data_IF_421397823846
#
_entry.id   IF_421397823846
#
_cell.length_a   1.000
_cell.length_b   1.000
_cell.length_c   1.000
_cell.angle_alpha   90.00
_cell.angle_beta   90.00
_cell.angle_gamma   90.00
#
_symmetry.space_group_name_H-M   'P 1'
#
loop_
_entity.id
_entity.type
_entity.pdbx_description
1 polymer ?
#
# COMPACT_ATOMS: atom_id res chain seq x y z
N UNK A 1 14.65 20.43 5.07
CA UNK A 1 16.00 20.24 5.16
C UNK A 1 16.41 19.04 6.07
N UNK A 2 16.54 17.95 5.20
CA UNK A 2 16.85 16.76 5.71
C UNK A 2 17.58 16.44 6.70
N UNK A 3 18.13 15.62 7.93
CA UNK A 3 19.26 15.48 8.90
C UNK A 3 19.98 14.76 7.61
N UNK A 4 21.78 15.20 8.16
CA UNK A 4 23.00 14.61 7.49
C UNK A 4 23.22 13.12 7.98
N UNK A 5 22.78 13.18 9.51
CA UNK A 5 23.50 11.95 10.28
C UNK A 5 21.86 11.72 11.29
N UNK A 6 21.33 10.35 11.27
CA UNK A 6 20.11 10.23 12.25
C UNK A 6 20.58 9.27 13.16
N UNK A 7 20.85 9.48 14.67
CA UNK A 7 21.05 8.84 15.47
C UNK A 7 19.83 7.97 15.95
N UNK A 8 19.90 6.67 15.97
CA UNK A 8 18.07 5.86 16.00
C UNK A 8 18.61 4.68 16.82
N UNK A 9 17.39 5.07 17.97
CA UNK A 9 16.96 4.13 18.92
C UNK A 9 16.55 3.22 18.41
N UNK A 10 16.89 2.16 17.68
CA UNK A 10 15.80 1.54 17.07
C UNK A 10 15.11 0.42 18.01
N UNK A 11 15.94 0.07 19.18
CA UNK A 11 15.45 -0.83 20.08
C UNK A 11 14.31 -0.50 21.20
N UNK A 12 14.39 1.12 21.45
CA UNK A 12 13.23 1.97 21.79
C UNK A 12 12.00 2.25 21.35
N UNK A 13 10.74 1.43 22.19
CA UNK A 13 9.33 1.50 21.69
C UNK A 13 9.52 3.40 21.71
N UNK A 14 9.46 3.74 23.08
CA UNK A 14 9.05 5.11 23.25
C UNK A 14 9.90 5.95 23.70
N UNK A 15 9.97 7.78 23.99
CA UNK A 15 11.24 8.14 24.48
C UNK A 15 11.24 7.97 25.75
N UNK A 16 10.58 7.05 26.89
CA UNK A 16 11.37 6.24 28.11
C UNK A 16 12.72 5.62 28.15
N UNK A 17 12.69 4.59 26.50
CA UNK A 17 13.58 3.80 26.37
C UNK A 17 15.02 4.72 26.24
N UNK A 18 16.15 4.23 26.67
CA UNK A 18 17.47 4.48 26.57
C UNK A 18 17.84 4.44 25.09
N UNK A 19 18.99 4.81 24.30
CA UNK A 19 19.89 3.84 23.61
C UNK A 19 20.42 2.53 23.84
N UNK A 20 20.86 1.98 24.78
CA UNK A 20 21.30 1.08 25.26
C UNK A 20 20.74 0.22 26.24
N UNK A 21 19.61 0.70 26.82
CA UNK A 21 18.29 -0.39 27.49
C UNK A 21 17.59 -0.97 26.77
N UNK A 22 17.35 -2.20 27.24
CA UNK A 22 16.67 -3.22 26.07
C UNK A 22 15.38 -2.90 26.37
N UNK A 23 14.67 -2.31 25.84
CA UNK A 23 12.92 -2.16 26.27
C UNK A 23 12.10 -3.85 26.33
N UNK A 24 12.88 -5.21 25.53
CA UNK A 24 12.37 -6.60 25.57
C UNK A 24 13.10 -7.47 25.92
N UNK A 25 13.01 -8.13 26.88
CA UNK A 25 12.88 -8.92 28.03
C UNK A 25 12.28 -10.57 27.22
N UNK A 26 12.41 -10.95 25.75
CA UNK A 26 12.21 -12.03 25.42
C UNK A 26 13.12 -12.79 25.49
N UNK A 27 13.52 -14.13 25.96
CA UNK A 27 14.89 -14.76 26.31
C UNK A 27 14.95 -15.29 24.76
N UNK A 28 16.12 -14.91 24.45
CA UNK A 28 16.98 -15.47 22.76
C UNK A 28 16.18 -16.93 23.07
N UNK A 29 15.56 -17.06 21.50
CA UNK A 29 15.29 -18.66 21.48
C UNK A 29 16.65 -19.83 21.95
N UNK A 30 16.52 -20.40 22.84
CA UNK A 30 17.17 -20.81 23.63
C UNK A 30 18.12 -21.81 22.64
N UNK A 31 17.33 -22.18 20.99
CA UNK A 31 18.33 -23.24 20.12
C UNK A 31 18.99 -22.45 19.02
N UNK A 32 19.09 -21.14 19.25
CA UNK A 32 20.38 -20.90 17.94
C UNK A 32 21.86 -20.26 18.31
N UNK A 33 22.96 -21.34 17.30
CA UNK A 33 24.05 -20.65 17.40
C UNK A 33 24.10 -19.54 16.20
N UNK A 34 23.07 -18.41 16.82
CA UNK A 34 22.99 -17.57 15.76
C UNK A 34 22.11 -16.18 17.02
N UNK A 35 23.34 -15.81 17.79
CA UNK A 35 22.90 -14.40 18.15
C UNK A 35 23.05 -12.84 17.14
N UNK A 36 23.23 -13.46 15.81
CA UNK A 36 23.45 -12.56 14.81
C UNK A 36 23.03 -12.16 14.13
N UNK A 37 20.73 -13.01 14.46
CA UNK A 37 20.15 -13.03 13.24
C UNK A 37 19.01 -11.69 14.07
N UNK A 38 18.71 -11.29 14.68
CA UNK A 38 17.60 -10.71 14.88
C UNK A 38 17.27 -9.23 13.55
N UNK A 39 16.50 -9.15 13.15
CA UNK A 39 16.35 -8.47 11.62
C UNK A 39 16.21 -7.08 12.40
N UNK A 40 16.70 -6.41 11.54
CA UNK A 40 16.41 -4.39 12.07
C UNK A 40 14.71 -4.41 11.54
N UNK A 41 14.20 -4.83 10.15
CA UNK A 41 12.95 -4.86 10.20
C UNK A 41 11.92 -5.24 11.46
N UNK A 42 12.24 -6.02 12.30
CA UNK A 42 11.95 -6.30 13.57
C UNK A 42 11.87 -5.39 15.00
N UNK A 43 12.94 -4.65 14.70
CA UNK A 43 13.17 -3.33 15.50
C UNK A 43 11.88 -2.50 15.97
N UNK A 44 11.59 -2.48 17.08
CA UNK A 44 10.39 -1.46 17.65
C UNK A 44 10.51 0.12 16.92
N UNK A 45 11.40 0.38 16.69
CA UNK A 45 11.39 2.15 15.90
C UNK A 45 10.46 1.88 14.32
N UNK A 46 10.59 0.40 13.74
CA UNK A 46 10.37 -0.11 12.53
C UNK A 46 8.54 0.34 12.47
N UNK A 47 7.90 0.71 13.95
CA UNK A 47 6.32 0.47 14.16
C UNK A 47 6.06 1.85 13.92
N UNK A 48 6.93 2.98 13.64
CA UNK A 48 6.24 4.12 13.99
C UNK A 48 6.25 4.66 12.46
N UNK A 49 5.38 5.47 11.73
CA UNK A 49 5.17 5.85 10.62
C UNK A 49 5.93 6.81 9.93
N UNK A 50 6.63 7.77 11.07
CA UNK A 50 7.42 8.94 10.68
C UNK A 50 8.82 8.55 10.39
N UNK A 51 9.47 7.28 10.70
CA UNK A 51 10.87 6.70 11.10
C UNK A 51 10.70 6.35 10.00
N UNK A 52 10.22 5.71 8.67
CA UNK A 52 10.28 5.30 7.42
C UNK A 52 11.28 6.54 6.85
N UNK A 53 10.11 7.85 6.75
CA UNK A 53 10.93 9.30 6.28
C UNK A 53 12.51 9.58 6.74
N UNK A 54 12.56 9.41 7.85
CA UNK A 54 13.87 9.77 8.98
C UNK A 54 14.88 8.34 7.91
N UNK A 55 14.77 7.40 7.97
CA UNK A 55 15.80 5.99 7.45
C UNK A 55 15.69 6.40 5.76
N UNK A 56 15.02 6.72 5.16
CA UNK A 56 15.03 6.95 3.81
C UNK A 56 15.26 8.14 3.15
N UNK A 57 15.46 8.95 4.18
CA UNK A 57 16.28 10.56 3.44
C UNK A 57 17.39 10.62 4.19
N UNK A 58 17.82 10.18 5.12
CA UNK A 58 18.81 10.57 5.63
C UNK A 58 19.90 9.55 5.33
N UNK A 59 21.18 10.35 4.66
CA UNK A 59 21.96 9.51 3.89
C UNK A 59 23.11 9.10 4.96
N UNK A 60 23.43 9.43 5.93
CA UNK A 60 23.95 8.38 6.78
C UNK A 60 23.37 7.70 8.40
N UNK A 61 23.04 7.04 9.26
CA UNK A 61 22.40 6.16 9.97
C UNK A 61 23.39 5.57 10.73
N UNK A 62 23.49 6.16 12.23
CA UNK A 62 23.79 4.75 12.66
C UNK A 62 22.67 4.69 14.14
N UNK A 63 22.55 3.26 13.98
CA UNK A 63 21.02 2.29 14.75
C UNK A 63 21.51 2.04 15.80
N UNK A 64 21.36 1.87 16.97
CA UNK A 64 21.35 1.10 18.02
C UNK A 64 19.97 0.18 18.24
N UNK A 65 20.67 -1.27 17.88
CA UNK A 65 19.80 -2.24 17.46
C UNK A 65 20.03 -3.25 19.12
N UNK A 66 18.37 -4.09 18.87
CA UNK A 66 18.65 -5.07 19.94
C UNK A 66 20.08 -5.77 20.01
N UNK A 67 20.55 -6.12 19.34
CA UNK A 67 21.95 -7.32 19.30
C UNK A 67 23.18 -6.35 18.84
N UNK A 68 23.43 -4.80 18.12
CA UNK A 68 24.52 -4.72 17.21
C UNK A 68 23.94 -3.03 17.51
N UNK A 69 25.44 -2.34 16.81
CA UNK A 69 25.24 -1.26 16.67
C UNK A 69 25.77 -1.21 15.20
N UNK A 70 25.17 -0.45 14.57
CA UNK A 70 24.55 -0.67 12.68
C UNK A 70 25.20 0.48 12.54
N UNK A 71 25.83 1.25 11.52
CA UNK A 71 26.40 2.52 11.08
C UNK A 71 25.97 2.13 9.50
N UNK A 72 25.50 3.01 8.71
CA UNK A 72 25.13 2.86 7.30
C UNK A 72 25.46 4.12 6.75
N UNK A 73 26.13 4.50 5.48
CA UNK A 73 25.93 5.35 4.75
C UNK A 73 25.93 5.32 3.09
N UNK A 74 24.72 5.86 2.56
CA UNK A 74 24.30 5.60 1.14
C UNK A 74 25.63 5.18 -0.08
N UNK A 75 26.59 6.24 0.34
CA UNK A 75 27.72 6.08 -0.42
C UNK A 75 27.93 4.57 -0.40
N UNK A 76 28.52 4.38 0.65
CA UNK A 76 29.14 2.75 1.24
C UNK A 76 27.67 1.46 0.39
N UNK A 77 26.70 2.22 0.24
CA UNK A 77 25.67 1.12 -0.34
C UNK A 77 25.59 0.97 -2.36
N UNK A 78 26.49 1.72 -2.20
CA UNK A 78 26.59 2.11 -3.92
C UNK A 78 27.60 0.37 -4.79
N UNK A 79 27.49 -0.31 -5.51
CA UNK A 79 27.54 -1.46 -5.92
C UNK A 79 29.18 -0.90 -6.63
N UNK A 80 30.03 -1.80 -5.96
CA UNK A 80 31.56 -1.62 -6.14
C UNK A 80 31.90 -1.48 -5.21
N UNK A 81 31.83 -0.48 -3.95
CA UNK A 81 32.58 -0.13 -2.63
C UNK A 81 32.47 -1.57 -1.89
N UNK A 82 33.34 -2.09 -1.62
CA UNK A 82 33.71 -3.40 -0.82
C UNK A 82 34.68 -3.01 0.68
N UNK A 83 33.72 -3.48 1.59
CA UNK A 83 34.00 -3.44 2.67
C UNK A 83 33.21 -1.89 3.44
N UNK A 84 31.31 -2.73 4.10
CA UNK A 84 30.98 -2.05 5.59
C UNK A 84 32.32 -2.14 6.52
N UNK A 85 32.60 -1.37 7.31
CA UNK A 85 33.41 -1.43 8.84
C UNK A 85 32.83 -1.41 9.32
N UNK A 86 31.24 -1.91 9.61
CA UNK A 86 30.48 -1.81 10.72
C UNK A 86 29.17 -2.73 10.71
N UNK A 87 28.87 -3.13 9.34
CA UNK A 87 28.26 -4.17 9.13
C UNK A 87 28.04 -5.50 8.95
N UNK A 88 28.35 -6.14 9.86
CA UNK A 88 27.69 -7.61 9.88
C UNK A 88 26.87 -8.01 8.81
N UNK A 89 26.29 -8.48 7.79
CA UNK A 89 25.38 -9.45 7.33
C UNK A 89 24.04 -8.13 7.42
N UNK A 90 24.16 -7.17 7.55
CA UNK A 90 22.73 -6.34 7.62
C UNK A 90 22.25 -5.73 6.06
N UNK A 91 21.69 -6.47 5.68
CA UNK A 91 20.92 -5.98 3.90
C UNK A 91 19.83 -5.08 4.17
N UNK A 92 20.50 -3.31 4.71
CA UNK A 92 19.50 -2.72 4.76
C UNK A 92 19.00 -2.55 2.93
N UNK A 93 18.01 -2.69 2.49
CA UNK A 93 17.10 -1.96 1.52
C UNK A 93 17.14 -0.70 1.15
N UNK A 94 17.72 0.28 0.88
CA UNK A 94 17.70 1.30 0.06
C UNK A 94 17.03 1.21 -1.16
N UNK A 95 16.39 2.23 -1.83
CA UNK A 95 15.34 2.34 -2.70
C UNK A 95 17.05 2.21 -3.80
N UNK A 96 17.41 1.37 -4.99
CA UNK A 96 17.97 1.74 -5.47
C UNK A 96 17.72 2.68 -7.02
N UNK A 97 16.78 3.34 -7.02
CA UNK A 97 16.59 4.37 -8.22
C UNK A 97 14.76 4.21 -7.97
N UNK A 98 14.61 5.47 -8.66
CA UNK A 98 12.78 5.84 -8.84
C UNK A 98 12.39 5.06 -9.97
N UNK A 99 11.47 4.11 -9.15
CA UNK A 99 10.15 3.56 -10.48
C UNK A 99 8.84 3.19 -9.41
N UNK A 100 7.90 3.46 -10.20
CA UNK A 100 6.76 2.80 -9.51
C UNK A 100 6.75 1.28 -8.87
N UNK A 101 7.64 0.63 -9.21
CA UNK A 101 7.82 -1.30 -8.35
C UNK A 101 8.20 0.01 -6.88
N UNK A 102 9.42 0.14 -7.27
CA UNK A 102 9.90 0.76 -5.66
C UNK A 102 9.24 2.36 -5.31
N UNK A 103 8.22 2.93 -6.07
CA UNK A 103 6.99 3.04 -4.86
C UNK A 103 6.36 2.32 -3.99
N UNK A 104 5.72 1.24 -5.01
CA UNK A 104 4.82 -0.01 -4.24
C UNK A 104 5.29 -0.64 -2.70
N UNK A 105 6.99 -0.42 -3.35
CA UNK A 105 7.44 -1.58 -2.16
C UNK A 105 7.35 -0.07 -0.96
N UNK A 106 7.80 1.21 -1.01
CA UNK A 106 7.72 2.46 -0.36
C UNK A 106 6.37 2.09 0.91
N UNK A 107 5.37 1.90 -0.44
CA UNK A 107 3.77 2.43 0.00
C UNK A 107 3.43 0.89 1.28
N UNK A 108 3.95 -0.35 0.61
CA UNK A 108 3.59 -1.35 1.55
C UNK A 108 4.65 -1.13 2.64
N UNK A 109 5.62 -1.13 2.56
CA UNK A 109 6.81 -0.71 4.29
C UNK A 109 5.77 -0.07 4.62
N UNK A 110 5.76 1.49 4.42
CA UNK A 110 4.47 2.11 4.89
C UNK A 110 3.69 2.06 5.34
N UNK A 111 2.83 1.48 4.64
CA UNK A 111 1.51 0.85 5.17
C UNK A 111 1.05 -0.02 6.91
N UNK A 112 2.37 -0.87 7.51
CA UNK A 112 2.50 -1.80 7.97
C UNK A 112 2.08 -0.91 9.20
N UNK A 113 3.10 0.62 9.42
CA UNK A 113 3.28 1.76 10.81
C UNK A 113 2.32 2.19 11.14
N UNK A 114 1.94 2.33 12.44
CA UNK A 114 1.19 3.26 13.09
C UNK A 114 1.07 4.82 13.10
N UNK A 115 0.73 5.58 12.98
CA UNK A 115 0.42 6.75 13.25
C UNK A 115 0.04 7.03 14.42
N UNK A 116 0.17 8.17 15.42
CA UNK A 116 -0.42 8.82 16.19
C UNK A 116 -1.16 9.70 16.15
N UNK A 117 -1.21 10.42 14.74
CA UNK A 117 -2.79 11.11 14.07
C UNK A 117 -2.91 10.61 12.50
N UNK A 118 -3.78 9.56 12.49
CA UNK A 118 -4.70 9.05 11.83
C UNK A 118 -4.25 9.93 10.31
N UNK A 119 -4.75 11.43 10.34
CA UNK A 119 -4.88 12.24 9.39
C UNK A 119 -2.90 12.61 8.70
N UNK A 120 -2.24 11.97 9.38
CA UNK A 120 -0.71 12.26 9.02
C UNK A 120 -0.60 10.70 7.77
N UNK A 121 -1.39 10.81 7.83
CA UNK A 121 -1.13 9.32 6.58
C UNK A 121 -0.29 9.75 5.20
N UNK A 122 -0.68 10.55 4.69
CA UNK A 122 -0.46 11.41 3.24
C UNK A 122 0.79 11.76 3.51
N UNK A 123 0.70 12.72 4.44
CA UNK A 123 1.95 13.82 5.10
C UNK A 123 3.03 12.99 5.96
N UNK A 124 2.98 12.28 6.17
CA UNK A 124 4.24 11.25 6.79
C UNK A 124 4.82 10.61 5.71
N UNK A 125 4.53 10.67 4.54
CA UNK A 125 5.09 10.35 3.05
C UNK A 125 5.75 11.42 2.22
N UNK A 126 5.05 12.57 2.65
CA UNK A 126 5.41 13.35 1.64
C UNK A 126 6.65 14.25 1.46
N UNK A 127 7.97 13.77 2.43
CA UNK A 127 9.21 14.21 1.86
C UNK A 127 9.65 13.15 1.17
N UNK A 128 9.34 11.78 0.98
CA UNK A 128 9.46 10.44 0.12
C UNK A 128 8.60 10.59 -1.25
N UNK A 129 8.09 11.04 -1.51
CA UNK A 129 7.35 11.80 -2.79
C UNK A 129 7.89 12.37 -2.91
N UNK A 130 8.33 13.83 -2.58
CA UNK A 130 9.27 14.36 -2.96
C UNK A 130 10.41 14.25 -3.72
N UNK A 131 11.38 13.15 -2.77
CA UNK A 131 12.62 13.13 -3.20
C UNK A 131 11.77 12.30 -4.48
N UNK A 132 10.95 11.24 -4.24
CA UNK A 132 10.93 9.97 -5.57
C UNK A 132 10.38 10.98 -6.94
N UNK A 133 9.79 11.90 -6.73
CA UNK A 133 9.33 12.44 -8.15
C UNK A 133 10.52 13.42 -8.58
N UNK A 134 11.52 13.94 -7.54
CA UNK A 134 12.98 14.66 -8.19
C UNK A 134 13.50 13.52 -8.67
N UNK A 135 13.75 12.60 -8.10
CA UNK A 135 14.62 11.35 -8.60
C UNK A 135 14.27 10.71 -10.09
N UNK A 136 12.87 10.52 -10.11
CA UNK A 136 12.34 10.19 -11.12
C UNK A 136 12.14 11.36 -12.54
N UNK A 137 12.68 12.89 -11.98
CA UNK A 137 12.92 13.31 -13.10
C UNK A 137 11.50 14.25 -13.65
N UNK A 138 10.41 13.93 -12.80
CA UNK A 138 9.25 14.07 -13.61
C UNK A 138 8.67 13.27 -13.81
N UNK A 139 8.93 11.98 -14.58
CA UNK A 139 8.48 10.91 -15.21
C UNK A 139 7.35 10.17 -14.93
N UNK A 140 6.86 10.24 -13.85
CA UNK A 140 5.75 9.51 -13.50
C UNK A 140 4.61 10.54 -13.32
N UNK A 141 4.31 12.10 -14.04
CA UNK A 141 3.61 13.21 -13.67
C UNK A 141 3.00 13.22 -12.42
N UNK A 142 2.10 13.81 -12.47
CA UNK A 142 1.26 14.47 -10.99
C UNK A 142 1.11 13.34 -9.88
N UNK A 143 1.68 13.74 -8.37
CA UNK A 143 1.27 12.78 -7.83
C UNK A 143 -0.27 13.13 -7.19
N UNK A 144 -0.80 12.10 -6.80
CA UNK A 144 -2.12 11.81 -6.72
C UNK A 144 -2.90 10.95 -5.20
N UNK A 145 -2.72 11.59 -4.55
CA UNK A 145 -3.65 11.52 -3.21
C UNK A 145 -2.51 10.16 -3.05
N UNK A 146 -1.28 9.88 -2.77
CA UNK A 146 -0.37 8.65 -2.76
C UNK A 146 0.41 7.74 -3.82
N UNK A 147 -0.64 8.23 -5.02
CA UNK A 147 -0.21 7.49 -6.08
C UNK A 147 0.40 8.39 -7.55
N UNK A 148 0.95 8.14 -8.20
CA UNK A 148 1.64 8.75 -9.52
C UNK A 148 0.27 8.65 -11.07
N UNK A 149 0.43 9.97 -11.70
CA UNK A 149 -0.53 10.00 -12.86
C UNK A 149 -0.16 8.65 -13.64
N UNK A 150 1.40 8.58 -13.98
CA UNK A 150 1.32 7.50 -14.70
C UNK A 150 1.22 6.07 -14.72
N UNK A 151 0.46 5.24 -15.43
CA UNK A 151 -0.08 4.17 -14.91
C UNK A 151 -0.58 3.71 -13.56
N UNK A 152 -1.30 5.22 -13.28
CA UNK A 152 -2.28 4.89 -12.13
C UNK A 152 -3.40 3.86 -12.58
N UNK A 153 -4.01 3.26 -13.32
CA UNK A 153 -4.93 1.84 -13.20
C UNK A 153 -4.51 1.40 -12.93
N UNK A 154 -3.20 0.87 -12.69
CA UNK A 154 -2.35 -0.49 -11.96
C UNK A 154 -1.98 -0.23 -10.97
N UNK A 155 -1.64 1.12 -10.36
CA UNK A 155 -1.05 1.13 -9.14
C UNK A 155 -2.72 1.45 -8.13
N UNK A 156 -3.88 1.58 -8.95
CA UNK A 156 -5.37 1.37 -8.20
C UNK A 156 -5.42 0.07 -7.71
N UNK A 157 -4.92 -1.09 -8.41
CA UNK A 157 -4.49 -2.91 -8.06
C UNK A 157 -3.79 -2.81 -6.63
N UNK A 158 -3.85 -1.96 -5.69
CA UNK A 158 -3.56 -2.35 -4.25
C UNK A 158 -4.80 -3.10 -3.60
N UNK A 159 -4.25 -3.92 -2.47
CA UNK A 159 -5.36 -4.37 -2.11
C UNK A 159 -4.68 -4.51 -0.35
N UNK A 160 -5.58 -5.02 0.66
CA UNK A 160 -5.25 -5.17 1.89
C UNK A 160 -4.47 -6.76 2.04
N UNK A 161 -3.58 -6.70 2.65
CA UNK A 161 -2.55 -7.84 2.48
C UNK A 161 -2.75 -7.98 4.06
N UNK A 162 -3.48 -9.43 4.56
CA UNK A 162 -3.26 -9.87 5.60
C UNK A 162 -2.07 -10.74 5.39
N UNK A 163 -0.95 -10.12 6.39
CA UNK A 163 0.46 -10.83 7.03
C UNK A 163 -0.20 -12.04 8.14
N UNK A 164 0.85 -13.37 7.74
CA UNK A 164 0.40 -14.30 8.66
C UNK A 164 1.51 -14.53 10.41
N UNK A 165 1.57 -12.70 9.87
CA UNK A 165 2.79 -12.80 11.14
C UNK A 165 1.86 -12.56 12.52
N UNK A 166 2.18 -13.33 13.42
CA UNK A 166 1.40 -13.80 14.73
C UNK A 166 1.53 -12.42 15.90
N UNK A 167 2.17 -11.33 15.18
CA UNK A 167 1.90 -10.14 16.40
C UNK A 167 0.52 -8.83 16.10
N UNK A 168 0.06 -9.05 14.82
CA UNK A 168 -1.04 -7.67 14.98
C UNK A 168 -1.91 -7.93 13.62
N UNK A 169 -2.62 -9.66 14.02
CA UNK A 169 -3.99 -8.86 13.23
C UNK A 169 -4.58 -8.25 13.58
N UNK A 170 -3.94 -6.98 12.34
CA UNK A 170 -4.92 -5.47 12.81
C UNK A 170 -5.59 -5.68 11.33
N UNK A 171 -7.31 -5.40 11.79
CA UNK A 171 -8.32 -5.78 10.44
C UNK A 171 -7.69 -4.44 9.79
N UNK A 172 -8.33 -4.33 8.54
CA UNK A 172 -8.14 -3.03 7.85
C UNK A 172 -9.44 -2.16 8.23
N UNK A 173 -9.42 -0.35 8.36
CA UNK A 173 -10.20 -0.12 8.59
C UNK A 173 -10.36 1.38 8.23
N UNK A 174 -11.38 1.80 7.96
CA UNK A 174 -11.58 3.28 7.21
C UNK A 174 -11.65 4.33 8.42
N UNK A 175 -10.63 5.21 8.49
CA UNK A 175 -10.68 6.34 9.34
C UNK A 175 -12.09 6.65 9.56
N UNK A 176 -12.52 7.32 10.70
CA UNK A 176 -13.63 7.70 11.07
C UNK A 176 -14.08 9.23 10.07
N UNK A 177 -12.48 10.35 10.29
CA UNK A 177 -12.72 11.54 10.06
C UNK A 177 -11.98 11.33 8.15
N UNK A 178 -12.49 11.70 7.35
CA UNK A 178 -11.98 11.51 5.85
C UNK A 178 -10.64 12.05 5.56
N UNK A 179 -10.14 11.58 4.96
CA UNK A 179 -8.43 12.11 5.02
C UNK A 179 -7.38 12.01 3.32
N UNK A 180 -8.47 11.18 2.47
CA UNK A 180 -8.39 10.31 1.29
C UNK A 180 -8.93 10.17 -0.02
N UNK A 181 -9.22 10.07 -0.92
CA UNK A 181 -10.23 9.84 -1.66
C UNK A 181 -10.18 8.05 -1.62
N UNK A 182 -11.26 7.48 -1.64
CA UNK A 182 -11.55 5.90 -1.58
C UNK A 182 -10.81 5.11 -2.69
N UNK A 183 -10.46 5.63 -3.51
CA UNK A 183 -8.95 4.92 -4.99
C UNK A 183 -7.72 4.95 -4.16
N UNK A 184 -7.25 6.17 -3.43
CA UNK A 184 -6.14 6.05 -2.84
C UNK A 184 -5.67 4.87 -1.35
N UNK A 185 -4.40 4.34 -1.33
CA UNK A 185 -4.20 3.60 -0.68
C UNK A 185 -4.29 4.13 1.03
N UNK A 186 -4.31 5.25 1.07
CA UNK A 186 -4.34 6.27 2.08
C UNK A 186 -5.56 6.29 3.01
N UNK A 187 -6.43 6.19 2.17
CA UNK A 187 -8.36 6.04 2.63
C UNK A 187 -8.64 4.55 3.80
N UNK A 188 -7.18 3.83 4.09
CA UNK A 188 -7.64 3.03 4.84
C UNK A 188 -6.52 2.70 5.89
N UNK A 189 -6.39 2.24 7.11
CA UNK A 189 -5.37 1.33 7.93
C UNK A 189 -4.95 0.41 8.01
N UNK A 190 -4.17 -0.04 7.92
CA UNK A 190 -3.47 -1.76 7.80
C UNK A 190 -2.60 -1.95 6.99
N UNK A 191 -1.59 -3.01 6.75
CA UNK A 191 -1.25 -3.19 5.60
C UNK A 191 -1.78 -3.46 4.05
N UNK A 192 -1.34 -3.05 3.06
CA UNK A 192 -1.73 -3.12 1.92
C UNK A 192 -0.02 -3.62 1.08
N UNK A 193 -0.95 -4.39 -0.07
CA UNK A 193 0.19 -5.09 -1.29
C UNK A 193 -0.30 -4.46 -2.51
N UNK A 194 0.91 -3.75 -2.79
CA UNK A 194 0.76 -3.26 -4.04
C UNK A 194 1.23 -4.70 -5.46
N UNK A 195 -0.20 -4.69 -6.54
CA UNK A 195 0.20 -6.19 -7.50
C UNK A 195 1.73 -5.12 -8.20
N UNK A 196 2.43 -6.43 -8.24
CA UNK A 196 3.40 -6.38 -9.64
C UNK A 196 3.11 -5.80 -10.41
N UNK A 197 3.83 -4.56 -10.92
CA UNK A 197 3.76 -3.91 -12.39
C UNK A 197 4.21 -5.25 -13.38
N UNK A 198 3.61 -6.02 -14.14
CA UNK A 198 3.89 -6.90 -15.22
C UNK A 198 4.35 -5.90 -16.46
N UNK A 199 4.60 -5.79 -17.03
CA UNK A 199 5.24 -5.67 -18.15
C UNK A 199 4.35 -5.19 -19.67
N UNK A 200 3.30 -5.95 -19.56
CA UNK A 200 2.18 -5.83 -20.71
C UNK A 200 1.56 -4.95 -20.40
N UNK A 201 1.23 -4.18 -21.14
CA UNK A 201 0.33 -3.00 -21.39
C UNK A 201 -0.62 -3.32 -21.99
N UNK A 202 -2.14 -3.97 -21.82
CA UNK A 202 -3.30 -4.31 -22.13
C UNK A 202 -4.24 -3.50 -20.77
N UNK A 203 -5.19 -2.28 -21.01
CA UNK A 203 -5.73 -1.69 -20.01
C UNK A 203 -6.94 -1.88 -20.85
N UNK A 204 -8.28 -2.91 -20.57
CA UNK A 204 -9.84 -2.40 -20.74
C UNK A 204 -10.63 -1.44 -20.48
N UNK A 205 -9.48 -0.25 -19.84
CA UNK A 205 -10.25 0.77 -19.34
C UNK A 205 -8.94 1.91 -19.44
N UNK A 206 -9.72 3.37 -19.82
CA UNK A 206 -9.14 4.50 -20.17
C UNK A 206 -9.08 5.21 -19.00
N UNK A 207 -7.98 6.21 -18.69
CA UNK A 207 -8.17 7.46 -17.46
C UNK A 207 -8.75 8.31 -18.25
N UNK A 208 -9.57 8.79 -18.10
CA UNK A 208 -10.27 10.42 -18.29
C UNK A 208 -10.01 11.19 -17.10
N UNK A 209 -10.16 11.62 -16.53
CA UNK A 209 -9.41 12.78 -15.43
C UNK A 209 -9.01 11.47 -13.99
N UNK A 210 -8.07 12.67 -13.58
CA UNK A 210 -7.59 12.30 -12.08
C UNK A 210 -6.91 13.68 -11.37
N UNK A 211 -7.25 14.16 -10.61
CA UNK A 211 -7.27 15.16 -9.85
C UNK A 211 -7.03 14.62 -8.29
N UNK A 212 -6.08 15.42 -7.43
CA UNK A 212 -6.44 15.44 -5.92
C UNK A 212 -5.83 16.91 -5.57
N UNK A 213 -6.75 17.46 -4.77
CA UNK A 213 -6.19 18.67 -3.88
C UNK A 213 -5.50 19.14 -3.00
N UNK A 214 -4.33 18.90 -2.94
CA UNK A 214 -3.83 19.59 -1.73
C UNK A 214 -4.25 20.21 -0.32
N UNK A 215 -4.15 20.07 0.58
CA UNK A 215 -4.24 21.13 1.90
C UNK A 215 -3.60 22.13 1.35
N UNK A 216 -2.68 22.56 1.06
CA UNK A 216 -1.43 23.84 0.74
C UNK A 216 -0.50 23.71 -0.39
N UNK A 217 -1.03 24.37 -1.23
CA UNK A 217 0.93 24.05 -2.51
C UNK A 217 1.77 24.02 -2.16
N UNK A 218 1.96 24.33 -0.99
CA UNK A 218 3.50 24.46 0.03
C UNK A 218 4.14 22.83 0.37
N UNK A 219 2.77 21.96 0.63
CA UNK A 219 3.13 20.59 0.76
C UNK A 219 2.44 19.89 -0.16
N UNK A 220 2.54 20.09 -1.84
CA UNK A 220 1.62 18.91 -2.66
C UNK A 220 1.45 17.96 -2.55
N UNK A 221 2.47 17.09 -1.96
CA UNK A 221 2.82 15.78 -1.75
C UNK A 221 1.97 15.09 -0.14
N UNK A 222 1.33 16.19 0.46
CA UNK A 222 0.94 15.90 1.89
C UNK A 222 -0.58 15.69 2.22
N UNK A 223 -1.27 16.42 2.66
CA UNK A 223 -2.70 16.31 3.20
C UNK A 223 -3.43 16.82 1.51
N UNK A 224 -4.25 16.00 1.42
CA UNK A 224 -5.92 16.46 0.40
C UNK A 224 -6.67 16.69 0.86
N UNK A 225 -7.24 17.68 0.26
CA UNK A 225 -9.13 17.83 0.76
C UNK A 225 -9.82 17.69 0.16
N UNK A 226 -9.41 17.03 -1.68
CA UNK A 226 -10.61 16.00 -2.58
C UNK A 226 -9.75 15.52 -3.39
N UNK A 227 -10.38 14.51 -3.85
CA UNK A 227 -9.30 13.73 -5.27
C UNK A 227 -10.89 12.91 -5.85
N UNK A 228 -10.96 12.90 -6.99
CA UNK A 228 -11.22 12.21 -7.74
C UNK A 228 -10.67 11.54 -8.97
N UNK A 229 -11.21 10.77 -9.71
CA UNK A 229 -10.79 9.93 -10.48
C UNK A 229 -11.74 9.44 -11.27
N UNK A 230 -11.76 9.63 -12.70
CA UNK A 230 -12.87 9.14 -13.80
C UNK A 230 -12.13 8.12 -15.06
N UNK A 231 -12.81 6.83 -14.70
CA UNK A 231 -12.46 5.42 -15.72
C UNK A 231 -13.44 5.10 -16.50
N UNK A 232 -13.08 5.19 -17.81
CA UNK A 232 -14.13 4.81 -18.83
C UNK A 232 -13.72 3.11 -19.01
N UNK A 233 -14.46 2.02 -19.12
CA UNK A 233 -14.44 0.83 -19.09
C UNK A 233 -15.56 0.45 -19.13
N UNK A 234 -14.87 -1.46 -18.71
CA UNK A 234 -16.38 -2.41 -19.27
C UNK A 234 -16.37 -2.28 -17.94
N UNK A 235 -17.73 -2.32 -17.20
CA UNK A 235 -17.81 -2.79 -16.25
C UNK A 235 -19.44 -3.44 -16.01
N UNK A 236 -19.62 -4.41 -14.87
CA UNK A 236 -21.11 -5.23 -14.96
C UNK A 236 -21.35 -4.87 -13.69
N UNK A 237 -22.76 -4.56 -13.75
CA UNK A 237 -23.78 -4.35 -12.20
C UNK A 237 -24.05 -5.90 -11.79
N UNK A 238 -24.18 -5.68 -10.85
CA UNK A 238 -24.97 -7.35 -9.94
C UNK A 238 -25.10 -6.65 -8.88
N UNK A 239 -26.44 -7.12 -8.48
CA UNK A 239 -27.14 -6.75 -7.39
C UNK A 239 -26.62 -8.21 -6.02
N UNK A 240 -26.29 -7.61 -4.99
CA UNK A 240 -26.06 -8.83 -3.78
C UNK A 240 -27.09 -9.56 -3.39
N UNK A 241 -28.68 -9.14 -4.21
CA UNK A 241 -29.65 -9.71 -3.71
C UNK A 241 -30.01 -10.87 -4.00
N UNK A 242 -29.17 -10.56 -5.68
CA UNK A 242 -28.98 -11.69 -7.00
C UNK A 242 -28.51 -13.18 -6.68
N UNK A 243 -28.75 -13.49 -5.59
CA UNK A 243 -27.92 -14.79 -4.97
C UNK A 243 -26.14 -14.36 -5.42
N UNK A 244 -24.97 -13.71 -5.12
CA UNK A 244 -24.38 -13.71 -5.23
C UNK A 244 -23.42 -14.14 -3.53
N UNK A 245 -22.59 -15.23 -3.53
CA UNK A 245 -22.48 -15.43 -2.27
C UNK A 245 -20.55 -15.41 -1.98
N UNK A 246 -20.64 -14.78 -0.86
CA UNK A 246 -19.07 -14.70 -0.44
C UNK A 246 -18.43 -16.34 0.15
N UNK A 247 -17.96 -16.54 -0.27
CA UNK A 247 -17.27 -17.62 0.57
C UNK A 247 -15.96 -17.58 0.80
N UNK A 248 -15.24 -16.83 1.51
CA UNK A 248 -13.81 -17.17 2.35
C UNK A 248 -13.12 -17.87 1.88
N UNK A 249 -11.72 -17.80 1.30
CA UNK A 249 -10.86 -18.67 0.98
C UNK A 249 -10.05 -18.81 2.15
N UNK A 250 -9.93 -20.06 2.54
CA UNK A 250 -9.11 -20.55 3.79
C UNK A 250 -7.74 -20.45 3.53
N UNK A 251 -6.86 -19.82 2.84
CA UNK A 251 -6.05 -19.28 2.66
C UNK A 251 -5.33 -17.80 3.73
N UNK A 252 -4.22 -17.99 3.92
CA UNK A 252 -3.24 -17.02 4.20
C UNK A 252 -3.31 -15.32 3.37
N UNK A 253 -4.01 -15.25 2.09
CA UNK A 253 -3.83 -14.51 1.01
C UNK A 253 -5.17 -13.19 1.50
N UNK A 254 -5.63 -13.21 2.01
CA UNK A 254 -6.73 -12.66 2.28
C UNK A 254 -8.12 -12.35 1.21
N UNK A 255 -7.99 -13.52 0.02
CA UNK A 255 -8.87 -13.34 -1.05
C UNK A 255 -10.36 -14.36 -0.82
N UNK A 256 -11.34 -13.66 -1.14
CA UNK A 256 -12.52 -14.32 -1.67
C UNK A 256 -13.52 -14.59 -2.62
N UNK A 257 -13.67 -15.86 -2.66
CA UNK A 257 -14.04 -16.22 -3.94
C UNK A 257 -16.09 -15.44 -3.55
N UNK A 258 -16.53 -15.12 -4.78
CA UNK A 258 -17.86 -14.70 -5.01
C UNK A 258 -18.04 -15.98 -6.19
N UNK A 259 -19.43 -15.97 -5.77
CA UNK A 259 -20.33 -17.23 -6.50
C UNK A 259 -21.96 -16.33 -7.31
N UNK A 260 -22.20 -16.91 -8.23
CA UNK A 260 -23.44 -16.85 -8.27
C UNK A 260 -23.96 -18.16 -8.64
N UNK A 261 -24.86 -18.84 -7.23
CA UNK A 261 -25.44 -20.24 -7.70
C UNK A 261 -24.06 -21.07 -6.92
N UNK A 262 -24.05 -22.23 -8.39
CA UNK A 262 -22.87 -23.06 -8.44
C UNK A 262 -21.47 -22.48 -8.88
N UNK A 263 -21.21 -21.06 -10.17
CA UNK A 263 -20.29 -20.51 -10.83
C UNK A 263 -19.44 -19.57 -9.64
N UNK A 264 -18.33 -19.96 -10.01
CA UNK A 264 -17.64 -18.82 -9.53
C UNK A 264 -17.71 -17.86 -10.33
N UNK A 265 -18.06 -16.50 -9.39
CA UNK A 265 -18.24 -15.10 -10.76
C UNK A 265 -16.87 -14.52 -10.66
N UNK A 266 -16.38 -14.43 -9.42
CA UNK A 266 -14.73 -13.30 -9.19
C UNK A 266 -13.95 -13.76 -8.32
N UNK A 267 -13.11 -13.31 -8.16
CA UNK A 267 -11.87 -13.32 -6.88
C UNK A 267 -11.93 -12.10 -6.31
N UNK A 268 -12.07 -11.91 -5.02
CA UNK A 268 -12.09 -10.79 -4.61
C UNK A 268 -11.65 -10.29 -3.35
N UNK A 269 -10.78 -8.94 -3.57
CA UNK A 269 -10.39 -8.53 -2.16
C UNK A 269 -10.81 -7.18 -1.70
N UNK A 270 -11.69 -7.26 -0.45
CA UNK A 270 -11.94 -6.04 -0.28
C UNK A 270 -11.31 -5.00 0.71
N UNK A 271 -11.07 -3.79 0.52
CA UNK A 271 -10.62 -2.88 1.55
C UNK A 271 -10.70 -2.72 2.35
N UNK A 272 -11.61 -3.31 3.51
CA UNK A 272 -12.16 -3.62 4.69
C UNK A 272 -13.45 -4.33 5.09
N UNK A 273 -13.25 -4.56 6.39
CA UNK A 273 -14.49 -5.82 6.62
C UNK A 273 -15.20 -5.65 6.32
N UNK A 274 -15.58 -4.10 6.84
CA UNK A 274 -17.08 -3.26 6.40
C UNK A 274 -17.40 -3.41 4.99
N UNK A 275 -16.54 -3.09 4.36
CA UNK A 275 -16.28 -3.60 2.63
C UNK A 275 -17.25 -4.38 2.19
N UNK A 276 -16.58 -5.42 3.09
CA UNK A 276 -17.45 -6.85 2.77
C UNK A 276 -18.58 -7.19 2.84
N UNK A 277 -19.01 -6.47 3.85
CA UNK A 277 -20.58 -6.68 4.69
C UNK A 277 -21.85 -6.17 3.42
N UNK A 278 -20.85 -5.06 2.71
CA UNK A 278 -22.08 -4.63 1.55
C UNK A 278 -22.13 -5.93 0.42
N UNK A 279 -21.56 -6.74 0.23
CA UNK A 279 -21.96 -7.92 -0.10
C UNK A 279 -23.11 -8.61 0.61
N UNK A 280 -23.31 -8.11 1.72
CA UNK A 280 -24.34 -9.22 2.45
C UNK A 280 -25.78 -8.02 2.16
N UNK A 281 -25.48 -7.15 2.04
CA UNK A 281 -26.78 -6.30 1.50
C UNK A 281 -27.33 -6.10 -0.07
N UNK A 282 -28.52 -5.15 0.02
CA UNK A 282 -29.50 -5.50 -1.14
C UNK A 282 -28.49 -4.50 -2.10
N UNK A 283 -27.56 -3.69 -1.60
CA UNK A 283 -26.65 -2.71 -2.97
C UNK A 283 -26.28 -3.63 -4.18
N UNK A 284 -26.02 -2.57 -5.02
CA UNK A 284 -25.27 -2.76 -6.65
C UNK A 284 -24.01 -2.06 -5.79
N UNK A 285 -23.07 -3.52 -6.76
CA UNK A 285 -21.63 -3.80 -6.79
C UNK A 285 -21.41 -3.48 -8.59
N UNK A 286 -20.36 -2.56 -8.93
CA UNK A 286 -19.85 -2.44 -10.26
C UNK A 286 -18.61 -3.25 -10.15
N UNK A 287 -18.78 -3.74 -10.77
CA UNK A 287 -17.15 -4.61 -11.07
C UNK A 287 -16.38 -4.22 -12.71
N UNK A 288 -15.97 -3.04 -12.42
CA UNK A 288 -15.00 -2.40 -13.59
C UNK A 288 -13.69 -3.23 -13.66
N UNK A 289 -13.80 -3.25 -14.88
CA UNK A 289 -12.49 -4.20 -15.47
C UNK A 289 -11.80 -2.88 -15.75
N UNK A 290 -9.75 -2.67 -15.47
CA UNK A 290 -9.56 -1.84 -15.95
C UNK A 290 -7.47 -2.43 -15.97
N UNK A 291 -7.34 -3.69 -15.81
CA UNK A 291 -6.50 -4.62 -16.40
C UNK A 291 -6.40 -5.71 -17.02
N UNK A 292 -5.70 -6.30 -18.27
CA UNK A 292 -6.04 -7.67 -19.04
C UNK A 292 -4.67 -8.33 -18.93
N UNK A 293 -4.36 -9.29 -18.18
CA UNK A 293 -3.08 -9.44 -17.95
C UNK A 293 -3.44 -11.33 -18.53
N UNK A 294 -2.23 -12.18 -19.26
CA UNK A 294 -2.29 -13.37 -19.35
C UNK A 294 -3.44 -14.28 -19.02
N UNK A 295 -4.38 -14.94 -18.95
CA UNK A 295 -5.22 -15.83 -18.47
C UNK A 295 -6.26 -15.03 -17.44
N UNK A 296 -5.99 -13.58 -17.38
CA UNK A 296 -6.66 -12.74 -15.86
C UNK A 296 -7.27 -11.65 -16.52
N UNK A 297 -8.05 -11.12 -16.39
CA UNK A 297 -9.17 -9.87 -16.20
C UNK A 297 -9.02 -9.29 -14.72
N UNK A 298 -8.41 -7.77 -14.38
CA UNK A 298 -8.44 -7.90 -12.86
C UNK A 298 -9.03 -5.75 -13.29
N UNK A 299 -9.17 -5.97 -11.67
CA UNK A 299 -10.83 -4.29 -11.79
C UNK A 299 -10.75 -4.46 -10.50
N UNK A 300 -11.86 -2.91 -10.58
CA UNK A 300 -11.83 -2.81 -9.34
C UNK A 300 -13.68 -3.05 -8.93
N UNK A 301 -13.74 -3.47 -7.77
CA UNK A 301 -14.64 -3.42 -7.21
C UNK A 301 -15.69 -2.00 -6.29
N UNK A 302 -16.63 -1.11 -6.83
CA UNK A 302 -17.15 -0.18 -6.62
C UNK A 302 -18.47 -0.36 -6.14
N UNK A 303 -19.16 0.90 -5.02
CA UNK A 303 -19.95 0.89 -5.05
C UNK A 303 -20.85 2.27 -5.17
N UNK A 304 -22.48 2.32 -5.33
CA UNK A 304 -22.89 4.09 -5.61
C UNK A 304 -22.39 5.15 -3.98
N UNK A 305 -22.50 5.44 -4.56
CA UNK A 305 -22.03 6.75 -3.67
C UNK A 305 -23.25 8.25 -4.36
N UNK A 306 -23.16 9.25 -3.45
CA UNK A 306 -23.64 10.65 -3.61
C UNK A 306 -23.62 10.98 -5.55
N UNK A 307 -24.19 11.92 -5.66
CA UNK A 307 -24.13 12.91 -7.11
C UNK A 307 -23.77 11.83 -8.05
N UNK A 308 -24.14 10.60 -8.37
CA UNK A 308 -23.55 9.50 -9.07
C UNK A 308 -22.35 9.27 -9.52
N UNK A 309 -22.09 9.54 -8.08
CA UNK A 309 -20.35 9.01 -8.53
C UNK A 309 -19.98 7.91 -7.58
N UNK A 310 -18.98 7.18 -7.54
CA UNK A 310 -18.59 5.54 -6.89
C UNK A 310 -17.52 5.95 -5.44
N UNK A 311 -17.86 5.12 -5.00
CA UNK A 311 -16.91 4.68 -4.19
C UNK A 311 -16.18 3.23 -3.81
N UNK A 312 -14.46 2.99 -4.27
CA UNK A 312 -14.06 1.79 -4.17
C UNK A 312 -14.09 0.93 -2.70
N UNK A 313 -14.29 -0.40 -2.92
CA UNK A 313 -14.42 -0.88 -2.00
C UNK A 313 -14.09 -1.97 -1.74
N UNK A 314 -12.92 -2.41 -3.07
CA UNK A 314 -12.11 -3.35 -3.13
C UNK A 314 -11.25 -3.56 -4.63
N UNK A 315 -10.86 -4.67 -4.84
CA UNK A 315 -10.27 -5.17 -6.27
C UNK A 315 -10.72 -7.05 -6.01
N UNK A 316 -10.66 -6.97 -7.58
CA UNK A 316 -11.18 -8.35 -8.07
C UNK A 316 -10.42 -8.24 -9.40
N UNK A 317 -10.29 -10.06 -9.12
CA UNK A 317 -9.71 -11.23 -10.92
C UNK A 317 -10.76 -11.91 -11.33
N UNK A 318 -10.86 -12.23 -12.41
CA UNK A 318 -11.67 -13.52 -12.91
C UNK A 318 -10.87 -13.64 -14.16
N UNK A 319 -10.90 -15.05 -14.51
CA UNK A 319 -10.49 -15.54 -15.73
C UNK A 319 -10.60 -14.40 -16.97
N UNK A 320 -9.58 -14.05 -18.02
CA UNK A 320 -9.65 -13.64 -19.35
C UNK A 320 -11.00 -13.53 -20.02
N UNK A 321 -11.26 -15.55 -19.70
CA UNK A 321 -12.24 -15.65 -21.01
C UNK A 321 -13.65 -15.73 -20.58
N UNK A 322 -13.80 -14.81 -19.11
CA UNK A 322 -15.08 -14.92 -18.61
C UNK A 322 -16.19 -14.34 -19.13
N UNK A 323 -17.44 -14.88 -19.93
CA UNK A 323 -17.95 -14.19 -20.84
C UNK A 323 -18.86 -12.81 -20.29
N UNK A 324 -18.92 -13.06 -19.00
CA UNK A 324 -19.58 -12.02 -17.79
C UNK A 324 -19.51 -10.93 -18.30
N UNK A 325 -18.35 -10.41 -18.12
CA UNK A 325 -17.31 -8.89 -18.43
C UNK A 325 -17.09 -9.05 -20.17
N UNK A 326 -17.77 -9.57 -20.49
CA UNK A 326 -17.35 -9.38 -22.33
C UNK A 326 -18.57 -9.04 -22.98
N UNK A 327 -19.56 -9.27 -22.12
CA UNK A 327 -21.34 -8.57 -22.12
C UNK A 327 -21.65 -7.83 -21.80
N UNK A 328 -21.52 -6.40 -22.04
CA UNK A 328 -22.33 -4.59 -22.20
C UNK A 328 -21.16 -3.61 -21.40
N UNK A 329 -21.96 -2.36 -22.40
CA UNK A 329 -21.68 -1.28 -22.20
C UNK A 329 -20.12 -0.63 -21.22
N UNK A 330 -19.25 -0.14 -22.30
CA UNK A 330 -18.29 0.81 -21.46
C UNK A 330 -18.82 2.10 -21.80
N UNK A 331 -18.74 2.44 -20.06
CA UNK A 331 -19.41 3.74 -18.96
C UNK A 331 -18.23 4.26 -18.65
N UNK A 332 -18.81 5.40 -18.06
CA UNK A 332 -17.96 6.14 -16.99
C UNK A 332 -17.80 6.34 -15.71
N UNK A 333 -17.23 6.27 -14.99
CA UNK A 333 -17.09 6.22 -13.72
C UNK A 333 -16.39 7.26 -12.56
N UNK A 334 -16.87 8.20 -12.03
CA UNK A 334 -16.26 9.15 -11.51
C UNK A 334 -15.97 8.23 -9.62
N UNK A 335 -14.96 7.92 -9.77
CA UNK A 335 -14.75 7.56 -8.11
C UNK A 335 -14.00 8.61 -7.17
N UNK A 336 -14.70 8.84 -5.94
CA UNK A 336 -14.43 9.67 -5.16
C UNK A 336 -13.24 9.60 -3.41
#
# INVERSE_FOLDING_TARGET
GNAFLALIAANSSDCKDGFFERSVLDEAPENSNTRDSFPYEEEPINSRAWTLQEWELCPRRLVFASYRLIYTCDEHLRPGFKRDPFTGRCRIQLIPEANLHTWGTLVEKYSVRKLENPNDKLLAMAGLAEKFASLAEGKYGKYLAGLWEEDLLRQLLWRQWNTVDFRATVASRRPKTWRAPSWSWASIDGPISCMPLAPEKCSPATLVSAEATPTSDVSPYGRVISGAITVRGPCVVSCASEGLRAELIADSTGWTKLRHGKKEFATVAFDTKEDGEVCEGSGKLYFLGTLNAPSKMWGLMLTAAEHATFRRIGVFFTDDNSEWLQEDAVSTYTII
#
